data_IF_705326042801
#
_entry.id   IF_705326042801
#
_cell.length_a   1.000
_cell.length_b   1.000
_cell.length_c   1.000
_cell.angle_alpha   90.00
_cell.angle_beta   90.00
_cell.angle_gamma   90.00
#
_symmetry.space_group_name_H-M   'P 1'
#
loop_
_entity.id
_entity.type
_entity.pdbx_description
1 polymer ?
#
# COMPACT_ATOMS: atom_id res chain seq x y z
N UNK A 1 9.95 -3.85 8.96
CA UNK A 1 8.80 -3.85 8.03
C UNK A 1 9.73 -3.68 6.68
N UNK A 2 9.37 -4.45 5.66
CA UNK A 2 9.65 -4.37 4.58
C UNK A 2 9.09 -3.83 3.29
N UNK A 3 7.70 -2.79 3.59
CA UNK A 3 6.98 -2.91 2.91
C UNK A 3 7.30 -1.04 2.78
N UNK A 4 7.30 -0.62 1.36
CA UNK A 4 8.35 0.85 1.02
C UNK A 4 6.87 1.55 -0.07
N UNK A 5 7.42 3.29 0.62
CA UNK A 5 6.64 4.09 -0.32
C UNK A 5 8.09 4.89 -0.66
N UNK A 6 7.88 5.20 -1.96
CA UNK A 6 8.80 6.11 -2.82
C UNK A 6 8.13 7.13 -3.67
N UNK A 7 8.65 8.44 -3.07
CA UNK A 7 7.46 9.70 -3.80
C UNK A 7 8.54 9.27 -5.54
N UNK A 8 7.58 9.29 -6.32
CA UNK A 8 8.24 9.14 -8.06
C UNK A 8 7.52 10.42 -8.30
N UNK A 9 8.11 11.65 -8.87
CA UNK A 9 7.54 12.76 -9.22
C UNK A 9 6.13 12.96 -8.29
N UNK A 10 5.18 13.35 -8.13
CA UNK A 10 3.92 13.67 -7.23
C UNK A 10 3.22 12.70 -7.02
N UNK A 11 3.54 11.54 -7.32
CA UNK A 11 2.39 10.10 -6.52
C UNK A 11 3.96 9.42 -5.59
N UNK A 12 3.11 8.65 -4.45
CA UNK A 12 4.17 7.41 -3.95
C UNK A 12 3.16 5.92 -4.39
N UNK A 13 4.80 5.34 -4.87
CA UNK A 13 4.66 3.91 -5.23
C UNK A 13 5.14 3.52 -4.26
N UNK A 14 3.87 2.57 -3.82
CA UNK A 14 4.15 1.70 -2.62
C UNK A 14 4.48 0.07 -2.95
N UNK A 15 5.46 -0.63 -2.64
CA UNK A 15 5.72 -1.96 -2.78
C UNK A 15 5.94 -2.64 -1.20
N UNK A 16 5.12 -3.78 -1.88
CA UNK A 16 5.36 -4.96 -0.27
C UNK A 16 4.25 -5.88 -0.20
N UNK A 17 4.09 -6.61 0.70
CA UNK A 17 2.87 -7.47 0.95
C UNK A 17 2.41 -7.38 2.44
N UNK A 18 1.33 -7.37 2.74
CA UNK A 18 0.84 -7.67 4.22
C UNK A 18 -0.12 -9.15 4.02
N UNK A 19 0.34 -9.43 5.40
CA UNK A 19 -0.15 -11.07 5.83
C UNK A 19 -1.25 -10.57 7.04
N UNK A 20 -2.80 -11.00 6.77
CA UNK A 20 -3.18 -10.80 7.94
C UNK A 20 -3.95 -9.13 8.53
N UNK A 21 -4.87 -8.76 7.38
CA UNK A 21 -6.08 -7.70 7.16
C UNK A 21 -6.89 -8.03 7.75
N UNK A 22 -7.25 -7.83 9.16
CA UNK A 22 -8.74 -7.98 9.44
C UNK A 22 -9.59 -6.69 7.90
N UNK A 23 -10.79 -8.10 7.26
CA UNK A 23 -11.70 -7.01 6.45
C UNK A 23 -10.76 -6.40 5.33
N UNK A 24 -9.64 -6.62 5.40
CA UNK A 24 -8.82 -6.04 3.54
C UNK A 24 -9.60 -6.04 2.15
N UNK A 25 -10.60 -7.81 2.09
CA UNK A 25 -10.70 -7.83 0.93
C UNK A 25 -12.64 -7.16 0.90
N UNK A 26 -12.72 -6.70 2.35
CA UNK A 26 -14.08 -5.78 2.14
C UNK A 26 -13.46 -4.93 1.85
N UNK A 27 -13.11 -4.18 2.43
CA UNK A 27 -12.86 -2.62 2.75
C UNK A 27 -12.51 -1.77 1.26
N UNK A 28 -13.42 -0.79 1.30
CA UNK A 28 -13.42 0.09 -0.06
C UNK A 28 -11.98 0.73 0.36
N UNK A 29 -11.00 1.48 1.54
CA UNK A 29 -10.59 2.31 1.69
C UNK A 29 -9.69 1.61 2.70
N UNK A 30 -7.94 1.28 2.41
CA UNK A 30 -7.52 0.90 3.26
C UNK A 30 -6.03 1.77 3.79
N UNK A 31 -5.66 1.52 5.56
CA UNK A 31 -4.67 2.62 5.80
C UNK A 31 -3.34 1.28 5.62
N UNK A 32 -1.91 2.05 4.27
CA UNK A 32 -0.94 0.96 3.99
C UNK A 32 -0.25 1.69 5.21
N UNK A 33 0.61 1.10 5.73
CA UNK A 33 1.67 1.77 6.88
C UNK A 33 3.02 1.09 5.70
N UNK A 34 3.72 1.93 5.69
CA UNK A 34 5.10 1.89 5.02
C UNK A 34 6.47 3.16 5.20
N UNK A 35 7.63 2.83 4.72
CA UNK A 35 8.66 3.25 4.53
C UNK A 35 8.87 4.21 3.95
N UNK A 36 9.01 5.44 4.36
CA UNK A 36 9.15 6.48 3.70
C UNK A 36 10.95 6.80 3.67
N UNK A 37 11.57 6.39 4.82
CA UNK A 37 12.99 6.72 4.92
C UNK A 37 13.30 5.98 5.71
N UNK A 38 14.05 4.78 5.20
CA UNK A 38 14.79 3.79 6.23
C UNK A 38 15.66 3.44 7.16
N UNK A 39 16.55 4.83 6.56
CA UNK A 39 17.51 5.51 7.25
C UNK A 39 16.95 6.34 8.53
N UNK A 40 15.94 6.73 8.51
CA UNK A 40 15.21 7.62 10.12
C UNK A 40 14.55 7.02 11.17
N UNK A 41 14.85 5.75 11.30
CA UNK A 41 14.22 4.39 12.00
C UNK A 41 12.69 4.70 12.03
N UNK A 42 11.78 4.87 13.37
CA UNK A 42 11.14 4.95 13.88
C UNK A 42 10.57 5.83 12.92
N UNK A 43 10.73 7.19 12.97
CA UNK A 43 10.61 8.56 11.94
C UNK A 43 10.31 8.43 10.45
N UNK A 44 10.60 7.38 9.84
CA UNK A 44 10.35 7.18 8.21
C UNK A 44 9.61 6.10 8.09
N UNK A 45 8.26 6.42 8.94
CA UNK A 45 7.02 5.59 8.71
C UNK A 45 6.22 6.75 8.47
N UNK A 46 5.40 6.55 7.42
CA UNK A 46 3.90 7.35 7.34
C UNK A 46 2.44 6.56 7.06
N UNK A 47 1.88 6.68 7.03
CA UNK A 47 0.74 6.16 6.57
C UNK A 47 -0.06 6.70 5.73
N UNK A 48 -0.72 5.57 4.42
CA UNK A 48 -0.97 6.15 3.11
C UNK A 48 -2.46 5.46 3.14
N UNK A 49 -3.51 6.58 2.45
CA UNK A 49 -4.80 6.09 2.50
C UNK A 49 -4.79 5.71 0.80
N UNK A 50 -5.55 4.32 0.68
CA UNK A 50 -5.34 3.68 -0.49
C UNK A 50 -6.19 3.07 -0.68
N UNK A 51 -7.50 3.65 -2.00
CA UNK A 51 -8.14 3.47 -2.19
C UNK A 51 -8.04 1.37 -3.07
N UNK A 52 -9.46 0.60 -2.63
CA UNK A 52 -9.21 -0.65 -3.07
C UNK A 52 -9.62 -0.88 -4.61
N UNK A 53 -9.66 -0.30 -5.46
CA UNK A 53 -9.60 -0.06 -6.97
C UNK A 53 -8.43 0.28 -7.81
N UNK A 54 -7.46 1.27 -6.61
CA UNK A 54 -6.07 1.83 -7.17
C UNK A 54 -5.71 0.88 -8.06
N UNK A 55 -4.60 0.98 -9.00
CA UNK A 55 -3.86 0.15 -9.60
C UNK A 55 -2.85 -0.74 -9.00
N UNK A 56 -2.65 -1.90 -9.03
CA UNK A 56 -1.86 -2.38 -8.19
C UNK A 56 -2.11 -3.10 -7.14
N UNK A 57 -3.37 -2.51 -6.31
CA UNK A 57 -4.10 -2.83 -5.10
C UNK A 57 -4.09 -4.50 -5.26
N UNK A 58 -4.46 -5.57 -4.20
CA UNK A 58 -5.21 -6.85 -4.57
C UNK A 58 -6.04 -6.83 -5.11
N UNK A 59 -6.89 -5.77 -4.56
CA UNK A 59 -8.71 -6.25 -5.88
C UNK A 59 -8.58 -5.57 -6.48
N UNK A 60 -7.94 -4.48 -7.16
CA UNK A 60 -8.05 -4.14 -8.65
C UNK A 60 -7.04 -5.35 -9.59
N UNK A 61 -6.12 -5.72 -8.87
CA UNK A 61 -5.21 -7.41 -9.55
C UNK A 61 -6.04 -7.84 -9.87
N UNK A 62 -7.26 -8.82 -9.36
CA UNK A 62 -7.76 -9.49 -9.17
C UNK A 62 -9.10 -9.57 -10.03
N UNK A 63 -9.74 -8.17 -10.09
CA UNK A 63 -10.23 -7.76 -10.91
C UNK A 63 -9.87 -7.80 -12.80
N UNK A 64 -8.69 -7.16 -12.92
CA UNK A 64 -8.05 -7.72 -14.03
C UNK A 64 -7.48 -8.77 -14.37
N UNK A 65 -7.51 -9.79 -13.37
CA UNK A 65 -7.04 -11.38 -14.05
C UNK A 65 -8.65 -11.95 -14.58
N UNK A 66 -9.84 -11.48 -14.57
CA UNK A 66 -10.93 -12.12 -14.54
C UNK A 66 -11.31 -11.58 -16.38
N UNK A 67 -10.14 -10.72 -17.03
CA UNK A 67 -10.93 -10.03 -18.27
C UNK A 67 -9.87 -10.59 -19.01
#
# INVERSE_FOLDING_TARGET
MKTTAVLDGDEYVINGSKTFITNGYLADLVIVVAKTDPKAGAKGTSLFLVEADTPGSPRASAWKRWE
#
